data_IF_635768982086
#
_entry.id   IF_635768982086
#
_cell.length_a   1.000
_cell.length_b   1.000
_cell.length_c   1.000
_cell.angle_alpha   90.00
_cell.angle_beta   90.00
_cell.angle_gamma   90.00
#
_symmetry.space_group_name_H-M   'P 1'
#
loop_
_entity.id
_entity.type
_entity.pdbx_description
1 polymer ?
#
# COMPACT_ATOMS: atom_id res chain seq x y z
N UNK A 1 5.84 -22.01 29.35
CA UNK A 1 6.19 -21.91 27.25
C UNK A 1 6.49 -20.26 27.14
N UNK A 2 7.49 -19.61 27.17
CA UNK A 2 7.77 -17.92 26.68
C UNK A 2 8.27 -18.14 25.17
N UNK A 3 7.41 -18.66 24.42
CA UNK A 3 6.84 -18.64 23.00
C UNK A 3 5.73 -17.68 22.41
N UNK A 4 5.10 -17.20 23.69
CA UNK A 4 3.74 -16.32 23.09
C UNK A 4 4.05 -15.02 24.13
N UNK A 5 5.17 -14.52 24.53
CA UNK A 5 5.57 -13.64 24.97
C UNK A 5 5.64 -12.54 23.78
N UNK A 6 6.57 -12.51 22.92
CA UNK A 6 6.85 -11.56 21.70
C UNK A 6 5.71 -11.95 20.49
N UNK A 7 4.54 -11.48 20.95
CA UNK A 7 3.45 -11.27 20.20
C UNK A 7 3.84 -10.11 19.29
N UNK A 8 4.45 -10.49 18.22
CA UNK A 8 4.57 -9.78 16.68
C UNK A 8 4.74 -8.06 17.25
N UNK A 9 5.32 -7.42 17.75
CA UNK A 9 5.28 -6.13 18.11
C UNK A 9 6.39 -5.88 18.91
N UNK A 10 7.55 -6.64 18.53
CA UNK A 10 9.23 -5.70 18.57
C UNK A 10 9.30 -4.69 17.66
N UNK A 11 9.77 -3.23 18.14
CA UNK A 11 10.44 -2.24 16.73
C UNK A 11 10.88 -3.16 15.80
N UNK A 12 11.66 -4.35 15.81
CA UNK A 12 12.67 -4.89 14.61
C UNK A 12 11.02 -5.23 13.60
N UNK A 13 10.35 -5.71 14.23
CA UNK A 13 9.28 -6.80 13.33
C UNK A 13 8.25 -4.94 12.66
N UNK A 14 7.86 -4.17 13.42
CA UNK A 14 7.43 -3.09 12.76
C UNK A 14 8.61 -2.30 11.72
N UNK A 15 9.42 -2.49 11.94
CA UNK A 15 10.27 -1.48 10.46
C UNK A 15 10.63 -2.64 9.39
N UNK A 16 10.27 -4.10 9.74
CA UNK A 16 10.10 -4.83 8.42
C UNK A 16 9.29 -4.37 7.73
N UNK A 17 7.81 -4.54 8.32
CA UNK A 17 6.45 -4.40 7.79
C UNK A 17 6.61 -3.02 7.22
N UNK A 18 7.16 -1.61 7.92
CA UNK A 18 7.26 -0.55 7.16
C UNK A 18 7.89 -0.51 5.96
N UNK A 19 9.16 -1.34 6.16
CA UNK A 19 9.95 -1.25 5.20
C UNK A 19 9.09 -2.16 3.62
N UNK A 20 8.79 -3.34 3.78
CA UNK A 20 7.78 -4.33 2.61
C UNK A 20 6.46 -3.09 2.44
N UNK A 21 6.39 -2.01 2.69
CA UNK A 21 4.98 -1.14 2.41
C UNK A 21 5.75 -0.25 1.31
N UNK A 22 7.29 -0.18 1.08
CA UNK A 22 8.27 0.78 0.07
C UNK A 22 9.03 -0.54 -1.10
N UNK A 23 8.81 -1.49 -0.38
CA UNK A 23 9.00 -2.66 -1.15
C UNK A 23 8.05 -2.66 -2.27
N UNK A 24 6.49 -3.00 -1.87
CA UNK A 24 5.49 -2.99 -2.69
C UNK A 24 5.45 -1.94 -3.67
N UNK A 25 5.40 -0.48 -3.06
CA UNK A 25 5.25 0.58 -3.97
C UNK A 25 6.27 0.76 -5.21
N UNK A 26 7.48 0.07 -4.80
CA UNK A 26 8.20 -0.15 -5.92
C UNK A 26 8.23 -1.47 -7.01
N UNK A 27 7.50 -2.14 -6.30
CA UNK A 27 7.04 -3.18 -7.95
C UNK A 27 5.88 -2.58 -8.36
N UNK A 28 5.06 -1.93 -7.97
CA UNK A 28 4.09 -0.84 -8.36
C UNK A 28 4.34 -0.14 -9.88
N UNK A 29 5.61 0.62 -9.10
CA UNK A 29 6.27 1.46 -10.09
C UNK A 29 6.68 0.81 -11.02
N UNK A 30 7.38 -0.69 -10.80
CA UNK A 30 7.86 -1.27 -12.17
C UNK A 30 6.99 -1.72 -13.09
N UNK A 31 5.64 -2.58 -12.43
CA UNK A 31 4.70 -3.05 -13.37
C UNK A 31 4.07 -1.45 -14.08
N UNK A 32 4.03 0.06 -13.75
CA UNK A 32 3.28 0.70 -14.41
C UNK A 32 4.07 1.12 -15.35
N UNK A 33 5.66 1.45 -14.90
CA UNK A 33 6.63 1.14 -16.44
C UNK A 33 6.64 0.32 -17.01
N UNK A 34 6.10 -1.03 -17.06
CA UNK A 34 6.25 -1.76 -17.53
C UNK A 34 4.83 -2.24 -18.77
N UNK A 35 3.74 -1.25 -18.48
CA UNK A 35 2.92 -1.47 -18.71
C UNK A 35 2.69 -0.35 -19.65
N UNK A 36 3.26 0.96 -19.86
CA UNK A 36 3.89 1.82 -20.75
C UNK A 36 4.39 1.63 -22.11
N UNK A 37 5.33 0.47 -21.52
CA UNK A 37 6.30 -0.16 -22.70
C UNK A 37 7.24 0.46 -22.86
N UNK A 38 7.34 1.67 -22.17
CA UNK A 38 8.93 2.74 -22.30
C UNK A 38 10.26 2.30 -22.04
N UNK A 39 10.11 0.83 -22.37
CA UNK A 39 11.29 0.13 -22.26
C UNK A 39 11.54 -0.53 -23.35
N UNK A 40 12.44 0.56 -24.66
CA UNK A 40 12.45 -0.54 -25.63
C UNK A 40 13.13 -1.55 -26.14
N UNK A 41 13.87 -1.81 -25.03
CA UNK A 41 14.00 -3.49 -24.90
C UNK A 41 13.16 -4.56 -24.88
N UNK A 42 12.31 -4.39 -23.87
CA UNK A 42 11.62 -5.45 -23.44
C UNK A 42 9.73 -4.94 -24.19
N UNK A 43 9.60 -4.03 -24.27
CA UNK A 43 8.24 -3.73 -24.99
C UNK A 43 7.44 -3.46 -23.35
N UNK A 44 6.06 -3.48 -23.66
CA UNK A 44 4.80 -3.95 -23.00
C UNK A 44 5.04 -5.09 -21.95
N UNK A 45 5.36 -4.93 -21.15
CA UNK A 45 5.73 -5.71 -20.16
C UNK A 45 4.45 -6.55 -18.91
N UNK A 46 4.10 -5.66 -18.76
CA UNK A 46 2.96 -5.49 -17.78
C UNK A 46 1.32 -4.81 -18.22
N UNK A 47 0.19 -5.02 -17.87
CA UNK A 47 -1.22 -4.65 -18.30
C UNK A 47 -1.39 -3.30 -16.82
N UNK A 48 -2.52 -2.78 -17.27
CA UNK A 48 -3.24 -2.00 -15.92
C UNK A 48 -3.56 -2.89 -15.30
N UNK A 49 -3.89 -4.46 -15.36
CA UNK A 49 -4.42 -4.88 -14.53
C UNK A 49 -3.51 -5.33 -13.38
N UNK A 50 -2.39 -5.33 -13.39
CA UNK A 50 -0.80 -6.05 -13.36
C UNK A 50 -0.70 -4.68 -12.40
N UNK A 51 -0.62 -3.68 -12.77
CA UNK A 51 -0.30 -2.22 -12.13
C UNK A 51 -1.39 -2.15 -10.82
N UNK A 52 -2.60 -2.70 -10.91
CA UNK A 52 -3.90 -2.28 -10.42
C UNK A 52 -4.00 -3.61 -8.87
N UNK A 53 -3.28 -4.60 -9.67
CA UNK A 53 -2.96 -5.72 -8.63
C UNK A 53 -1.71 -5.23 -7.47
N UNK A 54 -0.55 -4.81 -7.99
CA UNK A 54 1.01 -4.16 -7.09
C UNK A 54 0.31 -3.46 -6.21
N UNK A 55 -0.74 -2.46 -6.85
CA UNK A 55 -1.55 -1.14 -6.07
C UNK A 55 -2.13 -2.18 -4.78
N UNK A 56 -3.12 -3.37 -5.13
CA UNK A 56 -3.21 -3.55 -3.63
C UNK A 56 -2.48 -4.57 -2.84
N UNK A 57 -1.63 -4.67 -3.50
CA UNK A 57 -0.45 -5.76 -2.49
C UNK A 57 0.48 -4.15 -1.66
N UNK A 58 0.48 -3.22 -2.22
CA UNK A 58 1.13 -1.91 -1.13
C UNK A 58 -0.07 -1.57 -0.38
N UNK A 59 -1.53 -2.09 -1.00
CA UNK A 59 -2.42 -1.67 0.59
C UNK A 59 -2.32 -2.58 1.81
N UNK A 60 -2.39 -3.70 1.02
CA UNK A 60 -2.51 -4.80 1.81
C UNK A 60 -1.22 -4.72 2.78
N UNK A 61 0.43 -4.27 2.19
CA UNK A 61 1.15 -4.49 3.27
C UNK A 61 1.02 -3.22 4.33
N UNK A 62 0.44 -2.14 3.91
CA UNK A 62 0.04 -0.81 4.43
C UNK A 62 -1.24 -1.35 5.49
N UNK A 63 -2.16 -2.13 5.31
CA UNK A 63 -3.03 -3.11 6.48
C UNK A 63 -2.38 -3.92 7.62
N UNK A 64 -1.88 -4.31 7.41
CA UNK A 64 -0.72 -5.47 8.24
C UNK A 64 0.51 -4.68 8.73
N UNK A 65 1.25 -3.29 8.53
CA UNK A 65 1.65 -2.51 9.41
C UNK A 65 0.62 -1.52 10.57
N UNK A 66 -0.43 -1.05 10.06
CA UNK A 66 -1.40 -0.76 10.91
C UNK A 66 -1.95 -1.67 11.79
N UNK A 67 -2.00 -2.63 11.54
CA UNK A 67 -2.54 -3.48 12.51
C UNK A 67 -2.05 -3.93 13.55
N UNK A 68 -0.20 -4.12 12.73
CA UNK A 68 0.94 -3.96 13.96
C UNK A 68 0.69 -3.28 14.57
N UNK A 69 0.55 -1.65 14.62
CA UNK A 69 0.77 -0.63 15.24
C UNK A 69 -0.05 -0.90 16.57
N UNK A 70 -1.17 -1.77 16.44
CA UNK A 70 -2.35 -1.79 17.19
C UNK A 70 -3.46 -0.91 17.32
N UNK A 71 -3.77 -0.60 15.41
CA UNK A 71 -4.90 0.14 15.01
C UNK A 71 -6.11 -0.65 14.39
N UNK A 72 -6.77 -0.32 13.98
CA UNK A 72 -7.72 -1.37 13.12
C UNK A 72 -7.57 -0.46 11.60
N UNK A 73 -7.22 -1.38 11.03
CA UNK A 73 -6.71 -0.70 9.68
C UNK A 73 -7.59 -0.41 8.86
N UNK A 74 -9.12 -0.69 8.74
CA UNK A 74 -9.94 -0.46 8.46
C UNK A 74 -10.37 0.59 8.77
N UNK A 75 -10.95 1.12 9.83
CA UNK A 75 -10.96 2.54 10.56
C UNK A 75 -9.97 3.29 10.14
N UNK A 76 -8.56 3.52 10.31
CA UNK A 76 -7.73 4.13 9.47
C UNK A 76 -7.68 4.53 8.38
N UNK A 77 -8.02 3.36 7.56
CA UNK A 77 -7.83 4.33 5.91
C UNK A 77 -8.94 4.49 5.77
N UNK A 78 -10.26 4.41 6.24
CA UNK A 78 -11.48 5.51 5.94
C UNK A 78 -11.38 6.74 6.97
N UNK A 79 -10.85 7.09 8.07
CA UNK A 79 -10.14 8.08 8.23
C UNK A 79 -9.51 9.35 7.13
N UNK A 80 -8.16 8.68 6.52
CA UNK A 80 -7.44 8.93 5.69
C UNK A 80 -8.35 9.03 4.25
N UNK A 81 -9.16 8.75 3.91
CA UNK A 81 -9.79 8.39 2.46
C UNK A 81 -10.87 9.61 2.00
N UNK A 82 -11.52 9.99 3.66
CA UNK A 82 -12.05 11.25 3.76
C UNK A 82 -11.53 12.20 3.32
N UNK A 83 -10.27 12.51 3.42
CA UNK A 83 -9.35 13.73 2.67
C UNK A 83 -9.26 13.39 1.60
N UNK A 84 -9.22 12.27 1.03
CA UNK A 84 -9.18 12.35 -0.38
C UNK A 84 -10.05 12.54 -1.32
N UNK A 85 -11.49 12.09 -0.78
CA UNK A 85 -12.51 12.55 -1.36
C UNK A 85 -12.50 13.87 -1.63
N UNK A 86 -11.78 14.89 -0.23
CA UNK A 86 -12.35 16.07 -0.51
C UNK A 86 -11.35 16.89 -1.69
N UNK A 87 -10.15 16.38 -2.03
CA UNK A 87 -9.16 17.12 -2.77
C UNK A 87 -9.49 16.30 -4.41
N UNK A 88 -10.28 15.14 -4.64
CA UNK A 88 -10.46 14.20 -5.76
C UNK A 88 -11.98 14.90 -6.08
N UNK A 89 -12.53 15.40 -5.65
CA UNK A 89 -13.90 16.42 -5.59
C UNK A 89 -14.39 17.58 -5.36
N UNK A 90 -13.62 18.46 -5.65
CA UNK A 90 -13.92 19.98 -5.33
C UNK A 90 -15.05 20.55 -5.12
N UNK A 91 -15.54 20.27 -5.77
CA UNK A 91 -17.27 21.13 -6.06
C UNK A 91 -18.86 20.25 -5.35
N UNK A 92 -18.18 19.38 -3.93
CA UNK A 92 -19.52 19.17 -3.28
C UNK A 92 -18.99 19.90 -1.72
N UNK A 93 -18.71 21.14 -2.03
CA UNK A 93 -18.19 21.63 -0.83
C UNK A 93 -19.14 23.24 -0.81
N UNK A 94 -20.40 22.93 -1.25
CA UNK A 94 -21.56 24.03 -1.11
C UNK A 94 -22.92 23.55 -1.46
N UNK A 95 -23.61 22.71 -0.93
CA UNK A 95 -25.06 22.39 -0.80
C UNK A 95 -25.52 22.56 0.31
#
# INVERSE_FOLDING_TARGET
MWLDASNGHDDHQLTLRILKVTEEAGEAATAWYGALGNNPRKGMTHTRHDVALELADVALAAFVAIKSLGFDPAATLRECSTKVIERLDPDQSHE
#
